data_IF_841628565461
#
_entry.id   IF_841628565461
#
_cell.length_a   1.000
_cell.length_b   1.000
_cell.length_c   1.000
_cell.angle_alpha   90.00
_cell.angle_beta   90.00
_cell.angle_gamma   90.00
#
_symmetry.space_group_name_H-M   'P 1'
#
loop_
_entity.id
_entity.type
_entity.pdbx_description
1 polymer ?
#
# COMPACT_ATOMS: atom_id res chain seq x y z
N UNK A 1 -20.66 1.97 -4.57
CA UNK A 1 -20.97 1.34 -3.34
C UNK A 1 -20.54 2.30 -2.01
N UNK A 2 -21.74 2.83 -1.30
CA UNK A 2 -21.31 4.03 -0.01
C UNK A 2 -20.56 3.61 0.77
N UNK A 3 -19.38 4.32 0.87
CA UNK A 3 -18.15 4.23 2.00
C UNK A 3 -18.86 3.66 3.13
N UNK A 4 -20.19 4.30 4.18
CA UNK A 4 -20.66 3.35 4.66
C UNK A 4 -21.25 1.66 5.09
N UNK A 5 -20.87 1.35 3.52
CA UNK A 5 -21.37 -0.26 3.98
C UNK A 5 -19.91 -0.91 3.66
N UNK A 6 -19.01 -0.47 3.34
CA UNK A 6 -17.45 -1.02 3.13
C UNK A 6 -16.95 -1.04 4.38
N UNK A 7 -17.08 0.05 5.10
CA UNK A 7 -16.46 0.27 6.47
C UNK A 7 -17.43 -0.88 7.27
N UNK A 8 -18.90 -1.09 7.12
CA UNK A 8 -19.41 -2.34 7.88
C UNK A 8 -18.75 -3.54 7.60
N UNK A 9 -18.73 -3.74 6.28
CA UNK A 9 -18.03 -5.33 5.69
C UNK A 9 -16.77 -5.59 6.16
N UNK A 10 -15.72 -4.62 6.24
CA UNK A 10 -14.92 -4.84 7.23
C UNK A 10 -14.87 -4.82 8.62
N UNK A 11 -15.95 -4.04 10.04
CA UNK A 11 -15.76 -4.27 10.80
C UNK A 11 -16.75 -5.51 11.08
N UNK A 12 -17.48 -5.70 10.16
CA UNK A 12 -18.32 -7.53 10.62
C UNK A 12 -17.23 -8.63 9.72
N UNK A 13 -16.17 -8.11 8.86
CA UNK A 13 -15.32 -9.12 8.99
C UNK A 13 -14.20 -9.62 9.90
N UNK A 14 -14.12 -8.12 10.90
CA UNK A 14 -12.86 -8.34 11.79
C UNK A 14 -13.58 -8.91 13.01
N UNK A 15 -14.95 -8.53 13.02
CA UNK A 15 -15.65 -9.11 14.48
C UNK A 15 -16.16 -10.47 13.93
N UNK A 16 -16.18 -11.07 12.95
CA UNK A 16 -16.35 -12.56 13.13
C UNK A 16 -15.18 -13.51 12.82
N UNK A 17 -13.83 -12.61 12.78
CA UNK A 17 -12.68 -13.60 12.90
C UNK A 17 -12.72 -13.66 14.22
N UNK A 18 -13.17 -12.78 15.11
CA UNK A 18 -12.62 -12.78 16.65
C UNK A 18 -13.89 -13.75 16.99
N UNK A 19 -14.60 -13.78 16.59
CA UNK A 19 -15.76 -14.68 17.06
C UNK A 19 -15.73 -16.26 17.16
N UNK A 20 -15.22 -16.48 15.30
CA UNK A 20 -14.45 -17.72 14.92
C UNK A 20 -13.09 -17.92 15.83
N UNK A 21 -11.85 -17.71 16.33
CA UNK A 21 -11.09 -17.70 16.91
C UNK A 21 -11.71 -17.66 18.02
N UNK A 22 -12.80 -17.33 19.09
CA UNK A 22 -13.19 -17.60 20.28
C UNK A 22 -14.09 -19.02 20.64
N UNK A 23 -14.68 -19.44 19.30
CA UNK A 23 -15.01 -20.76 19.44
C UNK A 23 -14.31 -22.14 18.34
N UNK A 24 -13.14 -21.92 18.59
CA UNK A 24 -12.43 -22.92 17.98
C UNK A 24 -11.68 -23.47 19.74
N UNK A 25 -11.71 -23.14 20.59
CA UNK A 25 -10.88 -23.36 22.03
C UNK A 25 -11.77 -24.56 22.12
N UNK A 26 -13.08 -24.81 21.78
CA UNK A 26 -13.97 -26.03 22.31
C UNK A 26 -13.92 -27.63 21.56
N UNK A 27 -13.75 -27.32 20.28
CA UNK A 27 -14.13 -28.72 19.51
C UNK A 27 -12.83 -28.69 18.32
N UNK A 28 -11.38 -28.87 18.28
CA UNK A 28 -11.11 -29.41 17.23
C UNK A 28 -11.32 -30.61 17.01
N UNK A 29 -12.09 -31.25 15.96
CA UNK A 29 -11.93 -32.97 15.66
C UNK A 29 -10.75 -33.24 15.51
N UNK A 30 -10.86 -34.59 15.90
CA UNK A 30 -9.55 -34.91 15.28
C UNK A 30 -9.09 -35.76 14.10
N UNK A 31 -8.95 -34.72 13.27
CA UNK A 31 -8.84 -35.01 11.49
C UNK A 31 -7.19 -34.98 11.88
N UNK A 32 -6.53 -35.19 12.43
CA UNK A 32 -4.63 -35.68 11.89
C UNK A 32 -4.64 -36.56 12.06
N UNK A 33 -5.03 -38.24 11.30
CA UNK A 33 -4.82 -39.11 11.39
C UNK A 33 -3.66 -39.16 10.45
N UNK A 34 -2.48 -39.29 10.73
CA UNK A 34 -1.41 -40.44 9.59
C UNK A 34 -0.85 -39.57 8.39
N UNK A 35 0.33 -40.04 8.62
CA UNK A 35 1.30 -39.47 7.71
C UNK A 35 2.07 -38.73 7.08
N UNK A 36 2.23 -37.40 7.39
CA UNK A 36 2.93 -36.90 6.58
C UNK A 36 4.29 -35.90 7.27
N UNK A 37 5.20 -35.92 6.62
CA UNK A 37 6.30 -35.85 7.33
C UNK A 37 7.00 -34.56 7.36
N UNK A 38 5.74 -33.43 6.69
CA UNK A 38 6.26 -32.32 6.60
C UNK A 38 6.10 -31.15 7.36
N UNK A 39 5.03 -31.25 8.65
CA UNK A 39 5.00 -30.68 9.90
C UNK A 39 4.44 -31.88 10.64
N UNK A 40 5.44 -31.97 11.55
CA UNK A 40 4.71 -32.80 12.80
C UNK A 40 5.15 -31.10 14.03
N UNK A 41 3.61 -30.94 14.19
CA UNK A 41 3.76 -29.67 15.19
C UNK A 41 3.16 -30.99 16.25
N UNK A 42 4.53 -30.93 17.32
CA UNK A 42 4.53 -31.35 18.37
C UNK A 42 3.29 -30.86 19.59
N UNK A 43 2.32 -32.09 19.77
CA UNK A 43 0.88 -31.61 20.42
C UNK A 43 1.10 -30.52 21.58
N UNK A 44 2.17 -30.12 22.41
CA UNK A 44 2.54 -28.94 22.90
C UNK A 44 2.54 -27.64 22.74
N UNK A 45 2.60 -27.83 21.32
CA UNK A 45 2.74 -26.02 21.11
C UNK A 45 1.57 -25.54 20.52
N UNK A 46 0.23 -26.54 20.39
CA UNK A 46 -0.88 -25.96 20.24
C UNK A 46 -1.80 -26.02 21.13
N UNK A 47 -1.19 -27.11 22.30
CA UNK A 47 -1.74 -26.74 23.91
C UNK A 47 -1.72 -26.08 24.34
N UNK A 48 -0.47 -25.03 24.36
CA UNK A 48 -0.03 -24.05 25.01
C UNK A 48 -0.05 -22.61 24.26
N UNK A 49 -0.66 -22.37 22.73
CA UNK A 49 -0.91 -21.66 22.44
C UNK A 49 -1.85 -20.59 22.92
N UNK A 50 -1.30 -19.25 23.32
CA UNK A 50 -1.87 -17.95 23.89
C UNK A 50 -1.80 -16.75 22.51
N UNK A 51 -3.34 -16.93 22.38
CA UNK A 51 -4.35 -15.81 20.87
C UNK A 51 -3.43 -14.34 21.74
N UNK A 52 -2.54 -13.68 20.90
CA UNK A 52 -2.08 -12.43 21.64
C UNK A 52 -2.38 -11.39 20.68
N UNK A 53 -2.85 -10.33 20.99
CA UNK A 53 -2.67 -9.19 20.27
C UNK A 53 -1.69 -8.04 20.39
N UNK A 54 -0.80 -7.88 19.29
CA UNK A 54 0.36 -6.89 19.88
C UNK A 54 -0.10 -5.35 19.05
N UNK A 55 -0.29 -3.85 19.71
CA UNK A 55 -0.34 -2.96 18.61
C UNK A 55 0.92 -2.65 18.48
N UNK A 56 1.17 -1.77 17.31
CA UNK A 56 2.47 -1.06 16.89
C UNK A 56 2.25 0.63 15.82
N UNK A 57 2.56 1.34 16.41
CA UNK A 57 3.36 2.29 16.13
C UNK A 57 4.25 2.47 15.01
N UNK A 58 3.77 2.90 13.69
CA UNK A 58 4.59 2.69 12.21
C UNK A 58 5.46 4.23 12.07
N UNK A 59 6.16 4.20 11.72
CA UNK A 59 6.65 5.42 10.72
C UNK A 59 7.40 4.47 9.82
N UNK A 60 7.88 5.24 8.55
CA UNK A 60 8.34 4.52 7.22
C UNK A 60 8.63 5.49 6.50
N UNK A 61 10.04 5.18 5.40
CA UNK A 61 9.64 5.91 4.06
C UNK A 61 9.19 4.77 2.77
N UNK A 62 8.70 5.43 2.04
CA UNK A 62 8.21 5.27 1.02
C UNK A 62 8.43 5.62 -0.59
N UNK A 63 8.42 4.92 -2.03
CA UNK A 63 9.02 5.10 -2.89
C UNK A 63 8.41 4.53 -4.07
N UNK A 64 6.97 5.00 -4.01
CA UNK A 64 5.73 4.91 -4.94
C UNK A 64 6.08 5.17 -6.44
N UNK A 65 6.37 4.06 -7.57
CA UNK A 65 6.36 4.12 -8.86
C UNK A 65 5.00 3.80 -9.63
N UNK A 66 4.80 5.06 -10.59
CA UNK A 66 3.34 5.47 -11.46
C UNK A 66 4.32 4.22 -12.50
N UNK A 67 3.96 3.31 -12.71
CA UNK A 67 4.29 3.00 -14.06
C UNK A 67 3.30 1.78 -14.89
N UNK A 68 3.96 2.20 -16.29
CA UNK A 68 2.67 1.42 -17.56
C UNK A 68 3.31 0.06 -17.63
N UNK A 69 2.58 -0.63 -18.74
CA UNK A 69 3.45 -2.44 -18.41
C UNK A 69 5.07 -2.35 -19.41
N UNK A 70 5.40 -1.32 -20.01
CA UNK A 70 6.37 -1.37 -20.29
C UNK A 70 7.60 -0.63 -19.94
N UNK A 71 7.38 1.13 -19.59
CA UNK A 71 8.06 1.59 -18.42
C UNK A 71 7.62 2.37 -17.24
N UNK A 72 8.66 2.98 -16.15
CA UNK A 72 8.16 3.39 -15.16
C UNK A 72 7.83 5.21 -16.00
N UNK A 73 6.73 5.64 -15.14
CA UNK A 73 6.24 6.82 -15.55
C UNK A 73 6.80 8.10 -14.47
N UNK A 74 7.03 7.67 -13.37
CA UNK A 74 7.00 8.78 -12.37
C UNK A 74 7.55 7.99 -11.07
N UNK A 75 8.44 8.72 -10.57
CA UNK A 75 9.05 8.07 -8.95
C UNK A 75 8.37 9.06 -8.25
N UNK A 76 7.69 8.67 -6.57
CA UNK A 76 7.33 9.62 -5.76
C UNK A 76 7.85 9.01 -4.45
N UNK A 77 8.38 10.11 -3.83
CA UNK A 77 9.24 9.35 -2.63
C UNK A 77 8.15 10.20 -1.07
N UNK A 78 8.04 9.74 -0.45
CA UNK A 78 7.48 10.13 0.57
C UNK A 78 7.69 9.51 2.16
N UNK A 79 6.64 10.06 2.96
CA UNK A 79 6.56 9.34 4.89
C UNK A 79 5.28 8.72 4.69
N UNK A 80 5.38 7.71 5.25
CA UNK A 80 4.57 6.75 5.94
C UNK A 80 4.27 6.93 7.24
N UNK A 81 3.43 6.85 8.08
CA UNK A 81 2.82 7.06 9.11
C UNK A 81 1.23 6.44 9.72
N UNK A 82 1.60 5.21 10.89
CA UNK A 82 -0.02 5.06 11.58
C UNK A 82 0.29 4.35 12.36
N UNK A 83 -0.89 3.06 12.46
CA UNK A 83 -0.88 2.12 13.87
C UNK A 83 -1.30 0.87 12.86
N UNK A 84 -0.68 -0.03 12.93
CA UNK A 84 -0.96 -1.72 12.70
C UNK A 84 -1.35 -2.10 14.17
N UNK A 85 -2.06 -3.53 14.38
CA UNK A 85 -2.11 -4.57 14.94
C UNK A 85 -1.89 -6.06 14.51
N UNK A 86 -1.02 -6.46 15.25
CA UNK A 86 -0.45 -7.91 15.11
C UNK A 86 -1.96 -9.25 16.03
N UNK A 87 -2.16 -10.03 15.15
CA UNK A 87 -2.75 -11.08 15.74
C UNK A 87 -1.83 -12.34 15.44
N UNK A 88 -1.53 -12.81 16.99
CA UNK A 88 -0.40 -13.98 16.95
C UNK A 88 -0.68 -15.33 16.37
N UNK A 89 -0.51 -16.27 15.84
CA UNK A 89 -1.21 -17.56 15.41
C UNK A 89 0.04 -18.55 15.77
N UNK A 90 -0.40 -19.89 15.68
CA UNK A 90 0.02 -20.44 16.06
C UNK A 90 0.90 -21.06 15.29
N UNK A 91 2.24 -21.63 15.08
CA UNK A 91 3.35 -22.17 14.33
C UNK A 91 4.42 -21.10 13.72
N UNK A 92 4.15 -20.12 14.69
CA UNK A 92 5.22 -18.76 14.26
C UNK A 92 4.52 -17.62 13.21
N UNK A 93 3.14 -17.77 12.86
CA UNK A 93 2.36 -16.86 11.79
C UNK A 93 1.82 -16.01 12.77
N UNK A 94 1.65 -15.28 12.11
CA UNK A 94 0.64 -13.57 12.67
C UNK A 94 0.38 -13.15 11.23
N UNK A 95 -0.94 -12.26 11.65
CA UNK A 95 -1.26 -11.47 10.62
C UNK A 95 -1.35 -9.91 11.33
N UNK A 96 -1.05 -9.35 10.36
CA UNK A 96 -0.94 -7.70 10.88
C UNK A 96 -2.00 -7.12 9.54
N UNK A 97 -2.64 -6.57 10.23
CA UNK A 97 -3.56 -5.24 9.46
C UNK A 97 -3.76 -3.97 10.26
N UNK A 98 -4.46 -2.93 9.52
CA UNK A 98 -4.16 -1.18 10.36
C UNK A 98 -4.41 -0.19 9.76
N UNK A 99 -4.18 0.52 10.07
CA UNK A 99 -4.32 2.11 9.18
C UNK A 99 -3.21 2.84 8.83
N UNK A 100 -2.12 3.29 7.61
CA UNK A 100 -1.54 4.11 7.67
C UNK A 100 -1.06 5.15 6.60
N UNK A 101 -1.00 6.29 6.67
CA UNK A 101 -1.24 7.65 6.05
C UNK A 101 0.06 7.93 5.63
N UNK A 102 0.16 7.34 3.93
CA UNK A 102 1.27 7.78 3.23
C UNK A 102 0.84 9.49 2.25
N UNK A 103 2.06 10.14 2.54
CA UNK A 103 2.18 11.21 1.99
C UNK A 103 3.42 10.89 1.00
N UNK A 104 3.32 11.58 -0.64
CA UNK A 104 4.71 11.24 -1.08
C UNK A 104 4.08 12.72 -2.19
N UNK A 105 5.56 12.99 -2.68
CA UNK A 105 5.92 14.03 -3.50
C UNK A 105 6.54 13.03 -4.77
N UNK A 106 6.18 13.52 -5.83
CA UNK A 106 6.98 13.12 -7.12
C UNK A 106 7.36 14.63 -8.40
N UNK A 107 8.47 14.22 -9.15
CA UNK A 107 8.51 15.22 -9.59
C UNK A 107 8.52 14.36 -11.21
N UNK A 108 7.89 14.83 -11.61
CA UNK A 108 7.63 13.97 -13.62
C UNK A 108 8.47 15.35 -14.53
N UNK A 109 9.18 15.08 -14.92
CA UNK A 109 9.72 15.49 -16.37
C UNK A 109 9.61 15.15 -17.73
N UNK A 110 9.34 14.18 -17.46
CA UNK A 110 9.09 13.63 -19.05
C UNK A 110 8.07 13.60 -19.70
N UNK A 111 6.55 13.99 -18.83
CA UNK A 111 5.18 13.36 -19.70
C UNK A 111 5.10 14.49 -20.44
N UNK A 112 5.19 15.58 -20.82
CA UNK A 112 4.88 16.96 -21.33
C UNK A 112 5.79 17.53 -22.80
N UNK A 113 7.14 17.16 -22.34
CA UNK A 113 7.89 17.38 -23.27
C UNK A 113 7.60 16.69 -25.13
N UNK A 114 7.51 15.40 -24.54
CA UNK A 114 6.82 14.28 -25.67
C UNK A 114 5.75 14.88 -26.13
N UNK A 115 4.69 15.25 -25.81
CA UNK A 115 3.24 16.03 -26.32
C UNK A 115 3.06 17.19 -26.89
N UNK A 116 4.17 18.36 -26.35
CA UNK A 116 4.38 19.49 -27.35
C UNK A 116 5.73 19.23 -28.00
N UNK A 117 6.11 19.14 -28.42
CA UNK A 117 7.80 18.83 -29.31
C UNK A 117 7.59 19.47 -30.90
N UNK A 118 5.95 18.74 -31.27
CA UNK A 118 5.79 19.27 -32.87
C UNK A 118 5.62 20.97 -32.81
N UNK A 119 5.29 21.28 -32.33
CA UNK A 119 4.33 22.70 -32.49
C UNK A 119 4.90 24.03 -31.59
N UNK A 120 5.46 23.79 -30.43
CA UNK A 120 5.11 24.69 -29.87
C UNK A 120 6.49 24.65 -28.59
N UNK A 121 7.92 25.71 -28.06
CA UNK A 121 8.69 25.48 -27.49
C UNK A 121 8.36 26.11 -26.11
N UNK A 122 7.09 24.78 -25.41
CA UNK A 122 6.82 25.09 -23.90
C UNK A 122 7.32 24.58 -22.91
N UNK A 123 8.38 25.28 -22.80
CA UNK A 123 9.27 25.13 -21.39
C UNK A 123 8.29 24.23 -20.17
N UNK A 124 8.08 23.81 -19.88
CA UNK A 124 7.00 23.43 -18.09
C UNK A 124 8.71 23.24 -17.11
N UNK A 125 8.42 24.58 -16.69
CA UNK A 125 9.75 24.83 -15.33
C UNK A 125 9.14 23.61 -14.62
N UNK A 126 7.90 23.62 -14.22
CA UNK A 126 8.14 21.81 -12.60
C UNK A 126 6.73 21.58 -13.08
N UNK A 127 6.73 20.22 -12.45
CA UNK A 127 5.61 19.34 -12.46
C UNK A 127 5.92 18.40 -11.62
N UNK A 128 5.16 18.53 -10.47
CA UNK A 128 5.19 18.19 -9.10
C UNK A 128 3.84 17.81 -8.85
N UNK A 129 4.02 15.89 -8.40
CA UNK A 129 2.66 15.71 -7.76
C UNK A 129 2.89 15.22 -6.47
N UNK A 130 1.87 15.92 -5.25
CA UNK A 130 1.70 15.24 -4.41
C UNK A 130 0.19 14.62 -4.09
N UNK A 131 0.52 13.77 -3.41
CA UNK A 131 -0.49 12.59 -2.93
C UNK A 131 -0.57 12.10 -1.78
N UNK A 132 -1.48 11.99 -1.73
CA UNK A 132 -2.00 11.68 0.47
C UNK A 132 -2.91 10.43 0.04
N UNK A 133 -2.52 9.30 0.66
CA UNK A 133 -3.44 8.12 0.61
C UNK A 133 -3.74 7.71 1.92
N UNK A 134 -4.47 7.10 2.07
CA UNK A 134 -4.91 5.75 3.40
C UNK A 134 -4.72 4.52 3.32
N UNK A 135 -3.69 3.97 3.75
CA UNK A 135 -2.85 2.48 3.43
C UNK A 135 -3.64 1.46 4.47
N UNK A 136 -4.40 0.88 4.27
CA UNK A 136 -4.86 -0.37 4.69
C UNK A 136 -4.08 -2.17 4.73
N UNK A 137 -3.15 -2.34 5.24
CA UNK A 137 -2.38 -3.46 4.90
C UNK A 137 -3.02 -4.52 5.39
N UNK A 138 -3.19 -5.88 4.83
CA UNK A 138 -3.54 -7.77 5.63
C UNK A 138 -2.25 -7.90 5.22
N UNK A 139 -1.61 -8.67 6.04
CA UNK A 139 -0.31 -9.28 5.69
C UNK A 139 -0.10 -10.85 6.23
N UNK A 140 -0.01 -11.49 5.96
CA UNK A 140 0.36 -12.74 7.03
C UNK A 140 1.77 -12.83 7.39
N UNK A 141 2.95 -13.13 8.32
CA UNK A 141 3.98 -12.97 8.99
C UNK A 141 4.47 -14.55 9.24
N UNK A 142 5.49 -14.91 8.51
CA UNK A 142 6.19 -15.77 8.99
C UNK A 142 7.77 -15.76 10.04
N UNK A 143 7.44 -16.08 11.68
CA UNK A 143 8.49 -15.49 12.28
C UNK A 143 9.53 -16.63 12.28
N UNK A 144 11.08 -16.20 12.05
CA UNK A 144 11.75 -17.32 12.20
C UNK A 144 12.58 -17.06 13.39
N UNK A 145 12.77 -17.51 14.64
CA UNK A 145 13.52 -16.98 16.02
C UNK A 145 15.33 -17.53 15.78
N UNK A 146 15.78 -16.10 15.22
CA UNK A 146 17.34 -16.36 15.43
C UNK A 146 17.76 -16.15 16.57
N UNK A 147 17.47 -15.54 17.99
CA UNK A 147 18.05 -14.90 19.24
C UNK A 147 17.21 -14.87 20.21
N UNK A 148 17.25 -14.84 21.50
CA UNK A 148 16.62 -15.09 22.63
C UNK A 148 15.83 -13.91 22.32
N UNK A 149 16.07 -12.83 21.56
CA UNK A 149 14.90 -11.07 21.51
C UNK A 149 14.94 -10.57 20.28
N UNK A 150 16.03 -11.92 19.01
CA UNK A 150 15.79 -11.32 17.73
C UNK A 150 15.10 -12.20 16.82
N UNK A 151 14.46 -11.97 16.59
CA UNK A 151 13.34 -12.48 15.39
C UNK A 151 13.81 -12.07 14.31
N UNK A 152 13.71 -13.01 13.13
CA UNK A 152 13.50 -12.71 11.20
C UNK A 152 12.44 -13.14 10.90
N UNK A 153 12.02 -12.25 9.87
CA UNK A 153 10.63 -12.40 9.77
C UNK A 153 10.46 -12.24 7.96
N UNK A 154 9.29 -12.97 7.31
CA UNK A 154 8.70 -12.83 5.90
C UNK A 154 7.80 -12.32 6.43
N UNK A 155 6.73 -11.78 5.13
CA UNK A 155 5.18 -11.28 5.09
C UNK A 155 5.03 -11.24 3.74
N UNK A 156 3.80 -11.75 3.30
CA UNK A 156 3.37 -11.21 2.02
C UNK A 156 1.27 -10.73 2.92
N UNK A 157 1.09 -10.26 1.57
CA UNK A 157 -0.25 -10.08 1.36
C UNK A 157 -0.72 -8.72 0.76
N UNK A 158 -1.98 -9.09 1.11
CA UNK A 158 -3.03 -7.49 0.39
C UNK A 158 -3.00 -6.22 0.66
N UNK A 159 -3.03 -5.15 0.40
CA UNK A 159 -2.99 -3.89 0.91
C UNK A 159 -4.15 -3.10 -0.11
N UNK A 160 -4.99 -2.19 0.40
CA UNK A 160 -6.10 -1.36 -0.30
C UNK A 160 -5.95 0.07 0.15
N UNK A 161 -5.66 0.74 -1.10
CA UNK A 161 -5.03 2.31 -0.96
C UNK A 161 -5.98 2.88 -1.39
N UNK A 162 -6.44 3.98 -0.45
CA UNK A 162 -7.85 4.98 -0.85
C UNK A 162 -7.20 6.50 -0.89
N UNK A 163 -6.61 6.73 -2.12
CA UNK A 163 -6.70 7.71 -2.60
C UNK A 163 -7.48 9.50 -1.58
N UNK A 164 -6.47 9.93 -0.85
CA UNK A 164 -7.24 11.05 -0.18
C UNK A 164 -7.13 12.52 -0.78
N UNK A 165 -5.92 12.57 -1.70
CA UNK A 165 -5.97 13.62 -2.43
C UNK A 165 -4.73 12.93 -3.56
N UNK A 166 -4.75 13.65 -4.89
CA UNK A 166 -3.57 13.84 -5.53
C UNK A 166 -2.94 15.11 -6.47
N UNK A 167 -3.03 15.85 -5.95
CA UNK A 167 -2.38 17.22 -6.36
C UNK A 167 -0.96 17.44 -7.54
N UNK A 168 -1.68 17.91 -8.98
CA UNK A 168 -0.93 17.94 -9.72
C UNK A 168 -0.58 19.32 -9.92
N UNK A 169 0.55 19.50 -9.84
CA UNK A 169 1.05 21.23 -9.96
C UNK A 169 1.81 21.12 -10.93
N UNK A 170 1.31 21.80 -11.64
CA UNK A 170 2.02 22.16 -13.15
C UNK A 170 2.33 24.11 -13.10
N UNK A 171 3.50 24.02 -13.31
CA UNK A 171 3.83 25.54 -13.49
C UNK A 171 4.64 25.91 -14.88
N UNK A 172 3.95 26.05 -15.97
CA UNK A 172 3.95 26.45 -17.41
C UNK A 172 5.22 27.89 -17.13
N UNK A 173 6.17 27.64 -17.90
CA UNK A 173 6.58 28.82 -18.66
C UNK A 173 6.20 29.29 -19.64
N UNK A 174 5.62 29.72 -19.94
CA UNK A 174 5.11 30.20 -21.63
C UNK A 174 4.65 31.82 -21.48
N UNK A 175 3.87 31.49 -22.46
CA UNK A 175 3.97 32.89 -23.10
C UNK A 175 2.34 32.98 -23.11
N UNK A 176 1.82 34.21 -22.59
CA UNK A 176 0.21 34.56 -22.68
C UNK A 176 -0.50 34.40 -23.19
N UNK A 177 -0.20 33.65 -24.81
CA UNK A 177 -0.81 33.37 -25.75
C UNK A 177 -0.93 32.55 -25.85
N UNK A 178 0.03 31.57 -25.94
CA UNK A 178 0.18 29.68 -25.69
C UNK A 178 -0.46 29.81 -24.33
N UNK A 179 -0.57 30.14 -23.06
CA UNK A 179 -1.08 29.67 -21.84
C UNK A 179 -2.79 29.08 -22.11
N UNK A 180 -3.25 30.62 -23.05
CA UNK A 180 -4.69 30.85 -23.40
C UNK A 180 -4.83 29.74 -24.36
N UNK A 181 -4.44 29.45 -25.20
CA UNK A 181 -4.51 28.06 -26.19
C UNK A 181 -4.21 26.79 -25.20
N UNK A 182 -3.49 26.56 -24.51
CA UNK A 182 -3.59 25.68 -23.63
C UNK A 182 -4.99 25.54 -22.61
N UNK A 183 -5.10 26.42 -21.97
CA UNK A 183 -6.64 26.46 -21.52
C UNK A 183 -7.95 25.70 -22.96
N UNK A 184 -7.74 26.48 -23.90
CA UNK A 184 -8.71 26.61 -24.75
C UNK A 184 -8.88 24.83 -25.35
N UNK A 185 -7.38 24.19 -25.23
CA UNK A 185 -7.26 22.89 -25.41
C UNK A 185 -7.91 21.60 -24.06
N UNK A 186 -8.50 22.69 -23.41
CA UNK A 186 -8.38 21.67 -21.71
C UNK A 186 -7.52 21.20 -21.24
N UNK A 187 -6.08 21.90 -21.45
CA UNK A 187 -4.99 21.43 -20.95
C UNK A 187 -5.01 22.05 -19.02
N UNK A 188 -5.03 21.76 -18.31
CA UNK A 188 -4.78 22.45 -17.00
C UNK A 188 -3.53 22.70 -16.78
N UNK A 189 -3.52 24.56 -16.58
CA UNK A 189 -2.51 25.42 -15.97
C UNK A 189 -2.73 25.83 -14.69
N UNK A 190 -3.27 25.33 -14.57
CA UNK A 190 -3.49 25.47 -12.47
C UNK A 190 -3.21 24.43 -11.84
N UNK A 191 -3.03 24.08 -10.50
CA UNK A 191 -2.90 23.16 -9.75
C UNK A 191 -4.03 22.54 -9.76
N UNK A 192 -4.55 21.10 -9.52
CA UNK A 192 -5.75 20.72 -10.06
C UNK A 192 -5.70 18.76 -8.72
N UNK A 193 -6.64 18.73 -8.42
CA UNK A 193 -6.55 16.94 -8.05
C UNK A 193 -7.33 16.34 -9.13
N UNK A 194 -6.02 15.42 -9.38
CA UNK A 194 -6.90 14.18 -10.45
C UNK A 194 -8.05 13.20 -9.95
N UNK A 195 -8.45 12.92 -8.48
CA UNK A 195 -9.14 12.33 -8.17
C UNK A 195 -10.52 13.11 -8.69
N UNK A 196 -10.27 14.35 -8.28
CA UNK A 196 -11.78 15.39 -8.64
C UNK A 196 -11.81 15.55 -9.92
N UNK A 197 -10.45 15.61 -11.19
CA UNK A 197 -10.98 15.61 -12.48
C UNK A 197 -11.87 13.99 -13.19
N UNK A 198 -11.53 13.44 -12.25
CA UNK A 198 -11.93 12.25 -12.68
C UNK A 198 -10.72 11.54 -13.69
N UNK A 199 -9.46 11.57 -13.28
CA UNK A 199 -8.49 11.04 -14.42
C UNK A 199 -8.12 9.67 -13.73
N UNK A 200 -7.81 9.72 -12.17
CA UNK A 200 -7.40 8.29 -11.63
C UNK A 200 -8.35 8.26 -10.75
N UNK A 201 -8.70 6.66 -10.23
CA UNK A 201 -9.39 6.30 -9.39
C UNK A 201 -8.84 6.27 -8.20
N UNK A 202 -9.82 6.30 -6.95
CA UNK A 202 -9.35 6.39 -5.15
C UNK A 202 -8.81 5.42 -5.03
N UNK A 203 -9.07 4.16 -5.31
CA UNK A 203 -9.02 3.13 -4.96
C UNK A 203 -7.76 2.06 -5.64
N UNK A 204 -6.84 1.89 -5.19
CA UNK A 204 -5.33 0.55 -5.56
C UNK A 204 -5.23 -0.26 -4.79
N UNK A 205 -5.95 -1.56 -5.21
CA UNK A 205 -5.26 -2.62 -4.59
C UNK A 205 -4.15 -2.73 -4.98
N UNK A 206 -3.15 -3.33 -3.66
CA UNK A 206 -1.44 -4.21 -3.79
C UNK A 206 -1.88 -5.28 -2.99
N UNK A 207 -0.40 -6.53 -3.90
CA UNK A 207 0.24 -7.24 -3.25
C UNK A 207 1.67 -6.56 -2.58
N UNK A 208 1.70 -6.62 -1.38
CA UNK A 208 3.04 -6.80 -1.15
C UNK A 208 4.07 -8.16 -0.94
N UNK A 209 5.16 -7.84 -0.29
CA UNK A 209 6.30 -8.20 0.09
C UNK A 209 7.61 -8.03 0.55
N UNK A 210 7.91 -8.63 1.65
CA UNK A 210 8.89 -8.00 2.29
C UNK A 210 9.27 -9.13 3.42
N UNK A 211 10.14 -8.22 4.15
CA UNK A 211 11.20 -8.87 5.31
C UNK A 211 11.00 -7.91 6.36
N UNK A 212 12.16 -8.42 7.72
CA UNK A 212 12.40 -7.45 8.31
C UNK A 212 13.09 -8.41 9.74
N UNK A 213 13.34 -7.39 10.90
CA UNK A 213 14.04 -7.87 11.79
C UNK A 213 13.36 -7.39 13.17
N UNK A 214 12.93 -8.28 13.92
CA UNK A 214 12.17 -7.33 15.40
C UNK A 214 13.36 -7.96 16.57
N UNK A 215 13.07 -6.86 17.09
CA UNK A 215 14.36 -7.42 18.43
C UNK A 215 13.40 -6.32 19.59
N UNK A 216 13.01 -7.18 20.71
CA UNK A 216 11.83 -6.61 21.74
C UNK A 216 10.61 -5.80 21.04
N UNK A 217 10.58 -4.91 21.06
CA UNK A 217 9.24 -4.06 21.25
C UNK A 217 9.86 -3.02 19.92
N UNK A 218 10.73 -3.69 18.93
CA UNK A 218 11.33 -2.41 18.04
C UNK A 218 11.58 -3.59 16.66
N UNK A 219 10.67 -3.36 15.73
CA UNK A 219 10.58 -4.09 14.15
C UNK A 219 11.22 -2.86 13.67
N UNK A 220 12.46 -3.70 12.16
CA UNK A 220 12.46 -2.23 11.36
C UNK A 220 11.96 -3.90 10.15
N UNK A 221 11.63 -3.28 9.00
CA UNK A 221 11.35 -3.80 8.04
C UNK A 221 11.05 -3.17 6.36
N UNK A 222 11.56 -3.45 5.29
CA UNK A 222 11.19 -3.41 3.90
C UNK A 222 10.74 -4.46 3.28
N UNK A 223 10.24 -3.64 2.37
CA UNK A 223 9.22 -4.15 1.26
C UNK A 223 8.69 -3.73 0.11
N UNK A 224 8.18 -4.91 -0.85
CA UNK A 224 7.45 -4.17 -1.97
C UNK A 224 6.50 -4.09 -2.28
N UNK A 225 5.90 -3.20 -3.15
CA UNK A 225 3.93 -3.22 -3.04
C UNK A 225 4.02 -3.28 -4.61
N UNK A 226 3.04 -4.12 -5.25
CA UNK A 226 2.59 -4.57 -6.47
C UNK A 226 1.52 -4.52 -6.66
N UNK A 227 1.09 -3.24 -7.13
CA UNK A 227 -0.19 -2.54 -7.71
C UNK A 227 -1.10 -3.96 -9.12
N UNK A 228 -2.09 -4.25 -8.70
CA UNK A 228 -2.84 -5.07 -9.34
C UNK A 228 -4.37 -4.53 -10.00
N UNK A 229 -4.53 -3.02 -9.72
CA UNK A 229 -5.71 -3.03 -10.71
C UNK A 229 -4.93 -1.36 -11.46
N UNK A 230 -5.73 -0.84 -12.49
CA UNK A 230 -5.39 -0.33 -13.21
C UNK A 230 -6.12 1.09 -12.56
N UNK A 231 -4.88 2.43 -12.58
CA UNK A 231 -5.71 2.96 -11.45
C UNK A 231 -6.16 4.20 -12.62
N UNK A 232 -5.66 4.43 -14.34
CA UNK A 232 -6.35 5.35 -14.90
C UNK A 232 -7.98 5.00 -15.54
N UNK A 233 -8.96 6.22 -14.89
CA UNK A 233 -10.28 6.14 -15.12
C UNK A 233 -10.07 6.96 -16.54
N UNK A 234 -9.80 7.55 -17.17
CA UNK A 234 -10.11 8.16 -18.35
C UNK A 234 -9.66 7.35 -19.10
N UNK A 235 -10.81 7.15 -20.12
CA UNK A 235 -10.60 5.81 -21.06
C UNK A 235 -10.68 6.09 -22.78
N UNK A 236 -10.48 7.97 -22.87
CA UNK A 236 -11.13 8.68 -24.08
C UNK A 236 -9.81 8.32 -25.04
N UNK A 237 -9.00 8.18 -24.46
CA UNK A 237 -7.70 8.47 -25.10
C UNK A 237 -7.29 6.97 -24.88
N UNK A 238 -6.24 6.21 -25.87
CA UNK A 238 -6.09 4.41 -25.72
C UNK A 238 -4.58 4.84 -24.80
N UNK A 239 -5.23 5.30 -23.88
CA UNK A 239 -3.67 5.31 -22.81
C UNK A 239 -3.45 3.84 -22.41
N UNK A 240 -2.14 4.06 -21.72
CA UNK A 240 -1.71 2.71 -21.35
C UNK A 240 -2.20 2.67 -19.95
N UNK A 241 -2.32 1.43 -19.20
CA UNK A 241 -2.70 0.92 -17.98
C UNK A 241 -1.69 1.63 -17.14
N UNK A 242 -2.32 2.05 -15.97
CA UNK A 242 -1.35 2.55 -15.21
C UNK A 242 -1.34 1.95 -13.50
N UNK A 243 -0.46 1.34 -13.04
CA UNK A 243 -0.12 0.82 -11.77
C UNK A 243 0.94 1.56 -11.17
N UNK A 244 0.44 1.59 -9.55
CA UNK A 244 1.63 2.09 -8.74
C UNK A 244 2.22 0.78 -7.73
N UNK A 245 3.78 0.97 -8.15
CA UNK A 245 4.80 -0.06 -7.41
C UNK A 245 5.48 0.61 -7.01
N UNK A 246 5.96 0.00 -5.81
CA UNK A 246 7.07 0.59 -4.80
C UNK A 246 7.77 0.09 -3.79
N UNK A 247 8.78 0.39 -3.40
CA UNK A 247 9.25 -0.41 -2.02
C UNK A 247 9.43 0.47 -1.21
N UNK A 248 9.37 0.38 -0.08
CA UNK A 248 9.04 0.96 1.14
C UNK A 248 10.29 0.26 2.50
N UNK A 249 10.83 1.07 3.27
CA UNK A 249 10.85 0.69 4.83
C UNK A 249 10.52 1.46 5.54
N UNK A 250 10.14 0.46 6.82
CA UNK A 250 10.03 1.14 7.80
C UNK A 250 10.43 1.22 8.89
N UNK A 251 9.82 1.76 10.53
CA UNK A 251 10.48 1.37 11.89
C UNK A 251 8.77 1.31 12.65
N UNK A 252 8.98 0.25 13.49
CA UNK A 252 7.82 -0.23 14.06
C UNK A 252 7.78 -0.15 15.94
N UNK A 253 7.17 0.47 16.41
CA UNK A 253 7.54 0.11 18.24
C UNK A 253 5.86 -0.45 18.52
N UNK A 254 6.35 -1.21 19.50
CA UNK A 254 5.44 -2.42 20.29
C UNK A 254 4.91 -1.42 21.22
N UNK A 255 3.27 -1.21 21.69
CA UNK A 255 2.85 0.06 22.81
C UNK A 255 2.56 -1.32 24.09
#
# INVERSE_FOLDING_TARGET
MKLRNFILICIITCATMTAFAQDQTNTLPDLYTTDQPFFDPTKKEVENYQFSTNWRLQIGYAQPALRTKDTTVMYSHGLQLGATVDFSLPYHFSIQTGALLRFTYGVNKQHWANRLEEDAQVNILKHNILNLQLSIPVRAYYNIKVWKQLNFFLYGGPQLNIGLTNYDIIQPNVSESTLKWMQEQGIHTTPYDKYVAKELYRTNIQFGVGGGLEWDKYRIQAGYDFGLNNLQRDRTLPTPKLYDWGWYASFSYQL
#
